data_IF_203268784883
#
_entry.id   IF_203268784883
#
_cell.length_a   1.000
_cell.length_b   1.000
_cell.length_c   1.000
_cell.angle_alpha   90.00
_cell.angle_beta   90.00
_cell.angle_gamma   90.00
#
_symmetry.space_group_name_H-M   'P 1'
#
loop_
_entity.id
_entity.type
_entity.pdbx_description
1 polymer ?
#
# COMPACT_ATOMS: atom_id res chain seq x y z
N UNK A 1 -12.30 -0.63 -20.06
CA UNK A 1 -11.41 0.53 -19.47
C UNK A 1 -9.68 -0.76 -19.61
N UNK A 2 -8.70 -0.54 -20.48
CA UNK A 2 -7.49 -0.58 -19.83
C UNK A 2 -6.39 -0.57 -19.49
N UNK A 3 -6.04 -1.90 -18.33
CA UNK A 3 -4.77 -1.12 -17.54
C UNK A 3 -3.55 -1.54 -17.84
N UNK A 4 -2.62 -0.46 -17.84
CA UNK A 4 -1.07 -0.93 -17.79
C UNK A 4 -0.42 -0.84 -16.32
N UNK A 5 0.29 -1.64 -16.47
CA UNK A 5 1.39 -1.30 -14.95
C UNK A 5 3.08 -1.73 -15.14
N UNK A 6 3.41 -1.55 -14.35
CA UNK A 6 4.82 -1.46 -13.95
C UNK A 6 4.82 -1.70 -12.12
N UNK A 7 6.32 -2.12 -11.67
CA UNK A 7 6.12 -2.38 -10.88
C UNK A 7 7.81 -2.63 -10.42
N UNK A 8 8.30 -2.02 -9.15
CA UNK A 8 9.89 -1.80 -9.39
C UNK A 8 9.98 -2.06 -7.73
N UNK A 9 11.35 -2.82 -7.19
CA UNK A 9 11.20 -2.90 -5.40
C UNK A 9 13.11 -2.92 -5.33
N UNK A 10 13.37 -2.70 -4.81
CA UNK A 10 14.87 -2.02 -4.24
C UNK A 10 14.97 -2.44 -2.56
N UNK A 11 16.66 -3.10 -2.08
CA UNK A 11 16.49 -2.87 -0.95
C UNK A 11 17.23 -1.97 -0.31
N UNK A 12 17.08 -0.54 -1.36
CA UNK A 12 17.68 0.25 -0.85
C UNK A 12 19.17 0.44 -0.68
N UNK A 13 19.81 1.38 -0.03
CA UNK A 13 21.22 2.05 0.44
C UNK A 13 21.72 1.39 1.34
N UNK A 14 21.24 0.95 2.39
CA UNK A 14 21.44 1.07 3.73
C UNK A 14 20.88 -0.23 4.32
N UNK A 15 19.95 -0.95 4.12
CA UNK A 15 19.08 -2.37 4.47
C UNK A 15 19.76 -3.17 3.62
N UNK A 16 19.97 -4.26 4.43
CA UNK A 16 20.78 -5.46 3.95
C UNK A 16 19.75 -6.87 3.18
N UNK A 17 18.74 -6.82 3.85
CA UNK A 17 17.33 -7.23 3.50
C UNK A 17 15.96 -6.52 2.81
N UNK A 18 15.03 -6.83 2.08
CA UNK A 18 14.30 -6.09 1.56
C UNK A 18 13.18 -7.12 1.91
N UNK A 19 12.13 -6.10 2.91
CA UNK A 19 11.26 -6.64 3.18
C UNK A 19 9.90 -6.24 2.75
N UNK A 20 9.48 -5.54 2.01
CA UNK A 20 8.91 -4.79 1.11
C UNK A 20 8.10 -6.05 0.16
N UNK A 21 7.44 -6.34 0.02
CA UNK A 21 6.21 -6.89 -1.15
C UNK A 21 5.42 -6.48 -1.93
N UNK A 22 5.45 -6.78 -3.16
CA UNK A 22 4.41 -5.93 -4.16
C UNK A 22 3.53 -7.52 -5.15
N UNK A 23 2.29 -7.48 -5.19
CA UNK A 23 1.54 -8.28 -5.98
C UNK A 23 0.61 -8.14 -6.62
N UNK A 24 0.95 -8.47 -8.18
CA UNK A 24 -0.08 -8.06 -9.40
C UNK A 24 -1.05 -9.11 -9.76
N UNK A 25 -2.07 -9.54 -9.18
CA UNK A 25 -3.52 -10.31 -9.12
C UNK A 25 -4.36 -9.62 -10.24
N UNK A 26 -4.03 -9.94 -11.23
CA UNK A 26 -4.35 -9.47 -12.93
C UNK A 26 -5.71 -9.68 -12.92
N UNK A 27 -6.29 -10.97 -13.14
CA UNK A 27 -7.46 -11.50 -13.14
C UNK A 27 -8.32 -11.00 -12.06
N UNK A 28 -8.27 -10.10 -11.31
CA UNK A 28 -8.77 -9.97 -10.26
C UNK A 28 -9.00 -8.16 -10.76
N UNK A 29 -7.88 -7.72 -11.15
CA UNK A 29 -7.21 -6.22 -11.65
C UNK A 29 -7.28 -5.52 -10.00
N UNK A 30 -6.45 -6.75 -8.98
CA UNK A 30 -5.83 -6.00 -7.49
C UNK A 30 -4.47 -6.15 -7.74
N UNK A 31 -3.97 -4.86 -7.34
CA UNK A 31 -2.87 -4.58 -6.74
C UNK A 31 -2.36 -3.93 -5.77
N UNK A 32 -1.30 -4.88 -4.88
CA UNK A 32 -0.89 -4.86 -3.65
C UNK A 32 0.50 -3.93 -3.86
N UNK A 33 1.00 -3.35 -2.25
CA UNK A 33 2.21 -3.21 -2.12
C UNK A 33 1.91 -3.06 -0.18
N UNK A 34 2.93 -3.88 0.07
CA UNK A 34 3.18 -4.47 1.64
C UNK A 34 4.75 -3.70 1.99
N UNK A 35 4.93 -3.47 3.10
CA UNK A 35 6.08 -3.07 3.65
C UNK A 35 5.86 -3.74 4.96
N UNK A 36 7.07 -4.64 4.75
CA UNK A 36 6.93 -5.33 6.08
C UNK A 36 8.26 -4.75 7.16
N UNK A 37 7.29 -5.03 8.45
CA UNK A 37 7.96 -4.48 9.40
C UNK A 37 8.47 -5.75 10.91
N UNK A 38 9.63 -5.83 11.20
CA UNK A 38 10.01 -6.87 12.44
C UNK A 38 11.40 -6.96 12.33
N UNK A 39 12.18 -7.52 13.60
CA UNK A 39 14.05 -8.54 13.80
C UNK A 39 13.62 -9.42 12.96
N UNK A 40 15.08 -9.43 12.17
CA UNK A 40 15.69 -10.67 11.64
C UNK A 40 14.60 -11.50 10.39
N UNK A 41 14.39 -10.36 9.77
CA UNK A 41 13.85 -11.06 8.60
C UNK A 41 12.43 -11.32 8.86
N UNK A 42 11.60 -10.94 9.91
CA UNK A 42 10.32 -11.27 9.68
C UNK A 42 9.32 -10.70 9.07
N UNK A 43 9.69 -9.07 8.88
CA UNK A 43 8.83 -8.04 7.99
C UNK A 43 9.08 -8.64 6.81
N UNK A 44 9.97 -9.42 6.13
CA UNK A 44 9.78 -10.09 4.29
C UNK A 44 8.59 -11.14 4.45
N UNK A 45 8.50 -12.01 5.63
CA UNK A 45 7.45 -12.75 5.94
C UNK A 45 6.23 -12.32 6.08
N UNK A 46 6.04 -11.18 6.91
CA UNK A 46 4.70 -10.47 7.22
C UNK A 46 4.24 -10.32 5.89
N UNK A 47 4.65 -9.02 5.30
CA UNK A 47 4.38 -8.51 3.63
C UNK A 47 4.20 -9.38 3.01
N UNK A 48 4.90 -10.63 2.65
CA UNK A 48 4.43 -11.53 1.45
C UNK A 48 3.47 -12.33 2.04
N UNK A 49 3.32 -12.62 3.25
CA UNK A 49 2.01 -13.44 3.58
C UNK A 49 0.89 -12.66 3.70
N UNK A 50 0.57 -11.31 3.84
CA UNK A 50 -0.13 -10.31 3.39
C UNK A 50 -0.91 -10.27 2.14
N UNK A 51 0.31 -10.54 1.07
CA UNK A 51 -0.27 -10.23 -0.45
C UNK A 51 -0.52 -11.76 -0.58
N UNK A 52 -0.10 -12.81 0.07
CA UNK A 52 -0.53 -14.48 -0.71
C UNK A 52 -2.09 -14.68 0.10
N UNK A 53 -2.57 -14.00 1.06
CA UNK A 53 -3.10 -14.17 1.76
C UNK A 53 -4.23 -13.84 0.78
N UNK A 54 -4.44 -12.69 0.74
CA UNK A 54 -5.52 -11.41 -0.07
C UNK A 54 -5.48 -12.44 -1.36
N UNK A 55 -4.16 -12.81 -1.94
CA UNK A 55 -4.68 -13.56 -3.30
C UNK A 55 -5.39 -14.51 -2.85
N UNK A 56 -4.63 -15.37 -1.99
CA UNK A 56 -5.76 -16.75 -2.04
C UNK A 56 -7.40 -16.64 -1.84
N UNK A 57 -7.64 -15.06 -0.92
CA UNK A 57 -9.06 -15.10 -0.60
C UNK A 57 -9.66 -14.79 -2.22
N UNK A 58 -8.92 -14.00 -3.02
CA UNK A 58 -9.66 -13.44 -4.06
C UNK A 58 -10.03 -14.66 -4.90
N UNK A 59 -8.98 -15.74 -5.22
CA UNK A 59 -9.08 -16.89 -6.02
C UNK A 59 -10.15 -17.58 -5.46
N UNK A 60 -10.25 -18.13 -4.42
CA UNK A 60 -11.01 -18.83 -3.45
C UNK A 60 -12.53 -18.61 -3.89
N UNK A 61 -12.84 -16.70 -3.33
CA UNK A 61 -14.06 -16.62 -3.42
C UNK A 61 -14.44 -16.13 -4.58
N UNK A 62 -13.31 -16.36 -6.31
CA UNK A 62 -13.83 -16.62 -7.46
C UNK A 62 -14.45 -17.59 -7.77
N UNK A 63 -13.76 -18.52 -7.49
CA UNK A 63 -13.95 -19.99 -7.92
C UNK A 63 -15.47 -20.64 -7.27
N UNK A 64 -15.80 -19.91 -6.00
CA UNK A 64 -17.48 -20.67 -5.55
C UNK A 64 -17.94 -18.67 -4.99
N UNK A 65 -18.62 -18.92 -5.50
CA UNK A 65 -19.69 -17.65 -5.41
C UNK A 65 -20.48 -17.81 -4.15
N UNK A 66 -20.82 -19.02 -3.34
CA UNK A 66 -21.19 -19.32 -2.12
C UNK A 66 -20.10 -20.05 -1.42
N UNK A 67 -18.80 -19.55 -1.18
CA UNK A 67 -17.67 -19.84 -0.43
C UNK A 67 -18.39 -18.49 0.66
N UNK A 68 -18.17 -19.15 2.12
CA UNK A 68 -18.86 -18.26 3.43
C UNK A 68 -17.01 -17.44 3.44
N UNK A 69 -17.30 -16.02 3.66
CA UNK A 69 -16.49 -15.65 4.32
C UNK A 69 -15.67 -15.15 5.54
N UNK A 70 -15.04 -15.41 5.98
CA UNK A 70 -14.68 -14.97 7.69
C UNK A 70 -15.49 -13.96 8.46
N UNK A 71 -15.44 -12.73 7.64
CA UNK A 71 -16.62 -11.60 8.80
C UNK A 71 -17.55 -11.90 7.96
N UNK A 72 -18.39 -11.00 8.59
CA UNK A 72 -19.91 -10.21 8.58
C UNK A 72 -19.68 -8.71 7.79
N UNK A 73 -19.99 -8.70 6.51
CA UNK A 73 -20.11 -8.10 5.54
C UNK A 73 -20.94 -6.67 6.83
N UNK A 74 -19.95 -5.63 6.15
CA UNK A 74 -20.63 -4.16 6.53
C UNK A 74 -22.32 -4.11 5.90
N UNK A 75 -22.96 -3.21 5.97
CA UNK A 75 -24.08 -3.09 5.38
C UNK A 75 -23.66 -1.31 5.05
N UNK A 76 -22.95 -0.64 5.44
CA UNK A 76 -22.59 0.89 4.69
C UNK A 76 -21.44 0.59 3.59
N UNK A 77 -20.97 -0.65 3.22
CA UNK A 77 -20.00 -0.83 2.21
C UNK A 77 -20.84 -1.67 0.67
N UNK A 78 -20.05 -1.53 -0.41
CA UNK A 78 -20.20 -2.70 -1.25
C UNK A 78 -20.11 -3.63 -1.04
N UNK A 79 -20.77 -4.48 -2.07
CA UNK A 79 -19.69 -5.87 -1.73
C UNK A 79 -18.55 -6.04 -2.32
N UNK A 80 -17.72 -5.44 -3.26
CA UNK A 80 -16.57 -5.26 -3.82
C UNK A 80 -15.77 -4.40 -2.23
N UNK A 81 -15.92 -3.35 -1.68
CA UNK A 81 -15.20 -3.33 -0.52
C UNK A 81 -15.16 -3.83 0.79
N UNK A 82 -16.49 -4.89 0.76
CA UNK A 82 -16.31 -6.08 1.58
C UNK A 82 -15.86 -6.23 1.17
N UNK A 83 -15.51 -6.97 0.24
CA UNK A 83 -14.85 -8.27 -0.16
C UNK A 83 -12.97 -8.04 0.04
N UNK A 84 -12.83 -7.03 -0.41
CA UNK A 84 -11.37 -6.09 0.13
C UNK A 84 -11.24 -5.88 1.19
N UNK A 85 -11.77 -5.28 1.82
CA UNK A 85 -11.90 -5.48 3.24
C UNK A 85 -11.49 -6.92 4.46
N UNK A 86 -12.66 -7.58 3.48
CA UNK A 86 -12.51 -9.29 4.41
C UNK A 86 -10.82 -9.53 4.02
N UNK A 87 -10.46 -9.59 3.02
CA UNK A 87 -8.98 -9.78 2.55
C UNK A 87 -7.99 -9.38 3.46
N UNK A 88 -8.35 -8.01 3.37
CA UNK A 88 -6.71 -7.56 4.49
C UNK A 88 -7.08 -7.95 5.91
N UNK A 89 -8.63 -8.27 6.34
CA UNK A 89 -8.66 -8.26 7.51
C UNK A 89 -7.96 -10.10 7.52
N UNK A 90 -8.76 -10.81 6.98
CA UNK A 90 -8.11 -11.93 6.86
C UNK A 90 -6.43 -12.17 7.15
N UNK A 91 -5.71 -11.61 5.84
CA UNK A 91 -3.96 -11.38 6.22
C UNK A 91 -3.58 -10.80 7.52
N UNK A 92 -4.14 -9.80 7.99
CA UNK A 92 -4.05 -9.12 9.32
C UNK A 92 -4.54 -10.40 10.48
N UNK A 93 -5.20 -11.20 10.57
CA UNK A 93 -5.61 -12.63 11.02
C UNK A 93 -4.12 -13.51 11.43
N UNK A 94 -4.06 -13.87 9.97
CA UNK A 94 -2.97 -15.06 9.74
C UNK A 94 -1.68 -14.57 10.17
N UNK A 95 -1.49 -12.77 10.16
CA UNK A 95 0.20 -13.03 10.57
C UNK A 95 0.23 -12.74 12.04
N UNK A 96 -0.95 -12.38 12.64
CA UNK A 96 -0.93 -12.00 13.98
C UNK A 96 -1.02 -13.42 14.76
N UNK A 97 -2.19 -14.43 14.30
CA UNK A 97 -1.75 -16.16 14.68
C UNK A 97 -0.52 -16.45 14.20
N UNK A 98 0.20 -15.99 13.62
CA UNK A 98 1.64 -16.93 12.84
C UNK A 98 2.22 -16.48 13.87
N UNK A 99 2.58 -15.09 14.38
CA UNK A 99 3.57 -14.07 15.27
C UNK A 99 3.14 -14.82 16.61
N UNK A 100 1.74 -15.12 16.99
CA UNK A 100 1.78 -15.60 18.26
C UNK A 100 2.34 -16.86 18.88
N UNK A 101 2.04 -18.29 17.55
CA UNK A 101 2.76 -19.09 17.37
C UNK A 101 4.02 -19.83 17.31
N UNK A 102 4.96 -18.70 16.56
CA UNK A 102 5.81 -18.69 16.70
C UNK A 102 7.14 -17.61 16.80
N UNK A 103 8.12 -18.12 18.16
CA UNK A 103 9.20 -17.10 18.26
C UNK A 103 9.39 -16.35 17.59
N UNK A 104 9.93 -16.90 16.45
CA UNK A 104 10.92 -16.68 15.18
C UNK A 104 10.37 -15.57 14.59
N UNK A 105 8.64 -15.28 14.99
CA UNK A 105 8.31 -14.62 14.17
C UNK A 105 7.57 -13.49 14.77
N UNK A 106 8.37 -13.22 15.68
CA UNK A 106 7.47 -12.62 17.01
C UNK A 106 7.54 -11.22 16.98
N UNK A 107 6.18 -10.58 17.24
CA UNK A 107 5.98 -8.67 16.40
C UNK A 107 6.47 -8.53 15.31
N UNK A 108 6.27 -9.58 13.84
CA UNK A 108 6.44 -9.23 13.13
C UNK A 108 4.80 -8.72 12.88
N UNK A 109 5.28 -7.45 11.52
CA UNK A 109 3.87 -6.92 11.41
C UNK A 109 4.15 -6.29 9.86
N UNK A 110 3.06 -5.48 8.91
CA UNK A 110 3.28 -4.89 7.39
C UNK A 110 2.06 -3.79 7.46
N UNK A 111 2.87 -3.30 6.77
CA UNK A 111 1.52 -2.03 6.13
C UNK A 111 0.73 -2.97 4.93
N UNK A 112 0.03 -2.84 4.39
CA UNK A 112 -0.54 -2.84 3.25
C UNK A 112 -1.38 -1.44 2.45
N UNK A 113 -1.18 -1.38 1.04
CA UNK A 113 -2.10 -0.20 0.22
C UNK A 113 -2.67 -1.14 -0.72
N UNK A 114 -3.38 -0.91 -1.12
CA UNK A 114 -4.47 -1.66 -2.50
C UNK A 114 -5.00 -0.70 -3.43
N UNK A 115 -5.65 -1.55 -4.89
CA UNK A 115 -5.90 -0.92 -5.65
C UNK A 115 -6.46 -2.16 -6.66
N UNK A 116 -7.99 -1.60 -6.04
CA UNK A 116 -8.90 -3.21 -7.08
C UNK A 116 -9.68 -2.15 -8.13
N UNK A 117 -9.45 -2.20 -9.18
CA UNK A 117 -10.10 -1.97 -10.42
C UNK A 117 -11.54 -2.58 -10.79
N UNK A 118 -12.49 -2.23 -10.72
CA UNK A 118 -13.85 -2.55 -11.35
C UNK A 118 -14.89 -1.62 -11.72
N UNK A 119 -15.06 -2.09 -12.83
CA UNK A 119 -15.81 -1.07 -14.31
C UNK A 119 -15.51 0.24 -14.42
N UNK A 120 -15.45 1.49 -13.78
CA UNK A 120 -15.07 2.54 -14.18
C UNK A 120 -14.48 3.29 -12.46
N UNK A 121 -14.60 2.12 -11.38
CA UNK A 121 -13.99 2.99 -10.38
C UNK A 121 -12.89 2.38 -9.87
N UNK A 122 -11.66 2.80 -8.69
CA UNK A 122 -11.21 2.07 -8.13
C UNK A 122 -10.80 2.29 -6.97
N UNK A 123 -11.34 0.99 -6.33
CA UNK A 123 -11.33 1.18 -4.87
C UNK A 123 -10.04 0.71 -4.18
N UNK A 124 -9.59 1.66 -3.25
CA UNK A 124 -8.02 1.54 -2.42
C UNK A 124 -8.74 1.68 -0.93
N UNK A 125 -7.83 0.18 -0.77
CA UNK A 125 -7.68 0.13 1.13
C UNK A 125 -6.07 0.05 1.25
N UNK A 126 -6.40 0.58 2.28
CA UNK A 126 -5.00 0.22 3.81
C UNK A 126 -4.98 0.28 4.61
N UNK A 127 -3.89 -0.02 5.17
CA UNK A 127 -3.43 0.10 6.76
C UNK A 127 -2.14 0.43 6.62
N UNK A 128 -1.54 1.39 7.77
CA UNK A 128 -0.32 1.79 7.64
C UNK A 128 0.39 3.10 7.13
N UNK A 129 0.92 3.50 6.81
CA UNK A 129 1.68 4.98 5.93
C UNK A 129 2.31 4.19 4.61
N UNK A 130 2.18 2.84 4.17
CA UNK A 130 2.27 2.96 2.80
C UNK A 130 1.11 3.81 2.38
N UNK A 131 1.51 4.21 1.16
CA UNK A 131 0.44 5.18 0.11
C UNK A 131 0.09 5.41 -1.43
N UNK A 132 -0.90 5.32 -1.28
CA UNK A 132 -1.96 5.86 -2.52
C UNK A 132 -1.80 6.81 -3.22
N UNK A 133 -1.52 7.12 -4.67
CA UNK A 133 -1.31 8.41 -5.39
C UNK A 133 -1.90 8.52 -6.34
N UNK A 134 -2.64 9.65 -6.52
CA UNK A 134 -3.60 9.76 -8.10
C UNK A 134 -3.15 11.05 -9.02
N UNK A 135 -2.55 10.61 -9.61
CA UNK A 135 -1.92 11.18 -11.01
C UNK A 135 -2.81 11.95 -12.04
N UNK A 136 -3.59 13.37 -12.09
CA UNK A 136 -4.84 13.51 -12.98
C UNK A 136 -4.34 15.10 -13.27
N UNK A 137 -4.17 15.20 -15.23
CA UNK A 137 -4.43 16.29 -15.71
C UNK A 137 -2.67 16.88 -15.09
N UNK A 138 -1.57 16.70 -14.36
CA UNK A 138 -0.57 16.82 -13.75
C UNK A 138 -0.58 17.06 -12.69
N UNK A 139 -1.82 16.74 -11.91
CA UNK A 139 -1.58 17.33 -10.64
C UNK A 139 -1.63 15.65 -9.70
N UNK A 140 -0.68 15.94 -8.65
CA UNK A 140 -0.66 14.91 -7.75
C UNK A 140 -1.66 15.29 -6.79
N UNK A 141 -2.08 13.43 -6.15
CA UNK A 141 -2.85 13.82 -5.08
C UNK A 141 -2.69 12.37 -4.13
N UNK A 142 -2.74 12.77 -3.03
CA UNK A 142 -2.42 11.49 -1.91
C UNK A 142 -3.97 10.56 -1.50
N UNK A 143 -4.16 9.73 -1.45
CA UNK A 143 -5.41 9.32 -1.71
C UNK A 143 -5.51 8.26 -0.43
N UNK A 144 -4.92 7.84 0.14
CA UNK A 144 -4.69 7.43 1.53
C UNK A 144 -4.16 8.00 2.99
N UNK A 145 -4.60 8.15 3.88
CA UNK A 145 -4.17 8.80 5.15
C UNK A 145 -3.06 8.33 6.11
N UNK A 146 -1.62 8.47 5.92
CA UNK A 146 -0.94 7.99 6.92
C UNK A 146 -1.54 7.44 8.64
N UNK A 147 -1.31 6.09 8.53
CA UNK A 147 -1.61 5.78 10.20
C UNK A 147 -0.27 6.01 10.98
N UNK A 148 -0.19 6.91 10.90
CA UNK A 148 1.28 7.52 11.93
C UNK A 148 0.94 8.56 12.74
N UNK A 149 1.86 8.64 13.74
CA UNK A 149 1.67 9.81 14.94
C UNK A 149 1.92 10.61 14.74
N UNK A 150 2.30 11.79 13.91
CA UNK A 150 2.41 12.70 13.23
C UNK A 150 1.15 13.13 12.78
N UNK A 151 0.32 12.05 11.51
CA UNK A 151 -1.47 12.45 11.32
C UNK A 151 -2.25 12.38 12.18
N UNK A 152 -2.33 11.11 13.38
CA UNK A 152 -2.89 11.50 14.76
C UNK A 152 -2.91 12.52 15.36
N UNK A 153 -1.57 13.42 15.64
CA UNK A 153 -1.25 14.62 15.76
C UNK A 153 -2.36 16.26 14.98
N UNK A 154 -2.09 15.36 13.84
CA UNK A 154 -2.16 16.78 13.01
C UNK A 154 -3.94 17.03 13.35
N UNK A 155 -4.70 15.59 13.19
CA UNK A 155 -5.91 15.65 13.40
C UNK A 155 -6.45 15.68 14.67
N UNK A 156 -5.62 16.32 16.09
CA UNK A 156 -5.77 16.81 17.16
C UNK A 156 -5.44 18.36 16.96
N UNK A 157 -4.70 18.81 16.23
CA UNK A 157 -4.14 19.69 15.99
C UNK A 157 -4.09 20.35 14.99
N UNK A 158 -5.23 20.70 13.70
CA UNK A 158 -5.13 21.20 12.74
C UNK A 158 -4.61 22.67 12.33
N UNK A 159 -4.42 23.62 13.47
CA UNK A 159 -3.27 24.23 12.95
C UNK A 159 -1.83 23.98 13.43
N UNK A 160 -1.59 23.06 13.35
CA UNK A 160 -0.01 22.65 13.14
C UNK A 160 0.71 23.28 11.90
N UNK A 161 1.36 23.74 12.15
CA UNK A 161 2.56 24.83 10.60
C UNK A 161 3.13 23.47 10.41
N UNK A 162 3.54 23.98 8.75
CA UNK A 162 4.96 23.17 8.19
C UNK A 162 5.70 22.75 8.99
N UNK A 163 6.79 23.87 9.93
CA UNK A 163 7.66 23.97 10.55
C UNK A 163 7.51 22.78 11.63
N UNK A 164 6.52 22.75 12.50
CA UNK A 164 6.02 22.20 13.61
C UNK A 164 5.83 20.42 13.18
N UNK A 165 5.81 20.53 11.77
CA UNK A 165 5.45 18.94 10.93
C UNK A 165 6.62 18.47 10.64
N UNK A 166 7.44 19.39 10.13
CA UNK A 166 9.29 18.83 9.62
C UNK A 166 10.27 18.67 10.76
N UNK A 167 9.90 19.47 11.97
CA UNK A 167 10.53 18.67 13.31
C UNK A 167 9.40 17.83 14.09
N UNK A 168 8.67 17.77 13.91
CA UNK A 168 8.04 16.98 14.58
C UNK A 168 8.84 15.30 14.83
N UNK A 169 8.87 15.09 16.17
CA UNK A 169 9.59 14.03 16.86
C UNK A 169 8.73 12.47 16.33
N UNK A 170 9.65 11.54 15.98
CA UNK A 170 8.95 10.14 15.77
C UNK A 170 7.73 10.18 14.85
N UNK A 171 7.89 11.33 13.72
CA UNK A 171 6.71 11.22 12.39
C UNK A 171 7.09 9.86 12.09
N UNK A 172 7.22 8.93 11.92
CA UNK A 172 7.54 7.56 11.28
C UNK A 172 7.28 6.57 12.08
N UNK A 173 6.56 6.94 13.54
CA UNK A 173 6.12 5.87 13.96
C UNK A 173 4.43 5.30 13.55
N UNK A 174 4.42 4.32 13.14
CA UNK A 174 3.22 3.91 12.84
C UNK A 174 2.75 3.41 13.48
N UNK A 175 1.23 4.19 13.20
CA UNK A 175 -0.02 3.66 14.71
C UNK A 175 -0.92 2.76 13.86
N UNK A 176 -1.08 1.96 13.15
CA UNK A 176 -1.54 1.13 12.81
C UNK A 176 -0.80 0.35 11.52
N UNK A 177 -0.78 -1.17 11.99
CA UNK A 177 -0.15 -2.22 10.94
C UNK A 177 -1.03 -3.90 11.09
N UNK A 178 -0.71 -4.57 9.96
CA UNK A 178 -1.21 -5.93 10.16
C UNK A 178 -0.35 -6.71 10.77
N UNK A 179 -0.52 -7.55 11.71
CA UNK A 179 -0.33 -8.36 12.95
C UNK A 179 -0.10 -7.87 14.06
N UNK A 180 -0.27 -6.97 14.24
CA UNK A 180 -0.27 -6.10 15.64
C UNK A 180 -0.94 -6.57 16.18
N UNK A 181 -2.20 -6.59 15.98
CA UNK A 181 -3.57 -7.21 17.00
C UNK A 181 -4.56 -7.89 16.26
N UNK A 182 -5.15 -8.83 17.18
CA UNK A 182 -5.90 -9.49 16.07
C UNK A 182 -6.89 -9.28 15.36
N UNK A 183 -7.22 -7.84 15.79
CA UNK A 183 -8.50 -7.15 14.71
C UNK A 183 -7.54 -6.07 14.24
N UNK A 184 -7.62 -5.62 13.27
CA UNK A 184 -7.66 -4.06 12.23
C UNK A 184 -9.10 -3.56 11.94
N UNK A 185 -9.10 -2.20 12.06
CA UNK A 185 -9.58 -1.07 10.79
C UNK A 185 -8.58 -1.30 9.71
N UNK A 186 -9.51 -1.26 8.49
CA UNK A 186 -9.02 -0.83 7.32
C UNK A 186 -9.76 0.29 7.06
N UNK A 187 -9.15 1.00 6.16
CA UNK A 187 -9.09 2.21 5.65
C UNK A 187 -9.83 2.36 4.30
N UNK A 188 -11.03 2.19 3.94
CA UNK A 188 -11.45 2.16 2.10
C UNK A 188 -12.44 3.30 1.54
N UNK A 189 -11.79 3.50 0.06
CA UNK A 189 -12.48 4.28 -0.55
C UNK A 189 -12.55 4.11 -1.56
N UNK A 190 -13.92 4.39 -2.82
CA UNK A 190 -13.74 4.37 -4.10
C UNK A 190 -13.77 6.20 -4.90
N UNK A 191 -13.01 5.67 -5.76
CA UNK A 191 -12.55 6.86 -6.67
C UNK A 191 -12.80 6.50 -8.15
N UNK A 192 -13.62 7.85 -8.73
CA UNK A 192 -13.90 7.42 -10.38
C UNK A 192 -13.07 7.45 -10.93
N UNK A 193 -12.43 6.25 -11.91
CA UNK A 193 -11.41 6.47 -12.74
C UNK A 193 -11.89 7.26 -14.02
N UNK A 194 -10.78 8.15 -14.80
CA UNK A 194 -10.71 8.49 -15.71
C UNK A 194 -9.30 8.08 -16.52
N UNK A 195 -9.63 8.03 -17.92
CA UNK A 195 -8.68 7.65 -18.83
C UNK A 195 -7.39 8.91 -18.62
N UNK A 196 -6.21 8.37 -19.06
CA UNK A 196 -5.02 9.04 -18.71
C UNK A 196 -4.60 8.99 -17.02
N UNK A 197 -5.08 8.39 -16.24
CA UNK A 197 -4.90 8.52 -14.95
C UNK A 197 -3.88 7.90 -14.65
N UNK A 198 -2.91 8.08 -14.10
CA UNK A 198 -1.76 7.03 -13.25
C UNK A 198 -2.15 7.10 -11.79
N UNK A 199 -2.18 6.10 -11.07
CA UNK A 199 -2.40 5.42 -9.89
C UNK A 199 -1.06 5.11 -9.66
N UNK A 200 -0.42 5.30 -8.23
CA UNK A 200 1.18 4.92 -8.00
C UNK A 200 0.93 4.59 -6.36
N UNK A 201 1.43 3.49 -6.58
CA UNK A 201 1.18 2.57 -4.84
C UNK A 201 2.91 2.90 -4.68
N UNK A 202 3.08 3.24 -3.07
CA UNK A 202 4.61 2.65 -2.72
C UNK A 202 4.82 2.69 -1.15
N UNK A 203 5.83 2.35 -0.77
CA UNK A 203 6.23 2.18 0.57
C UNK A 203 6.85 3.56 0.71
N UNK A 204 6.91 3.24 2.27
CA UNK A 204 7.59 4.65 2.48
C UNK A 204 8.85 4.99 2.62
N UNK A 205 9.87 3.95 2.42
CA UNK A 205 11.10 4.12 1.20
C UNK A 205 11.08 5.01 -0.11
N UNK A 206 10.05 5.48 -0.79
CA UNK A 206 10.02 6.07 -1.67
C UNK A 206 9.52 7.11 -1.29
N UNK A 207 8.06 7.62 -1.05
CA UNK A 207 7.75 8.64 -0.37
C UNK A 207 8.18 9.17 1.28
N UNK A 208 9.08 8.58 1.79
CA UNK A 208 10.06 10.12 2.23
C UNK A 208 11.26 10.10 1.79
N UNK A 209 11.49 9.55 0.82
CA UNK A 209 12.39 10.24 -0.24
C UNK A 209 12.80 10.93 -0.67
N UNK A 210 11.61 10.82 -1.82
CA UNK A 210 11.10 12.12 -2.45
C UNK A 210 9.63 12.58 -2.53
N UNK A 211 9.90 13.71 -2.82
CA UNK A 211 8.75 15.16 -2.31
C UNK A 211 7.85 14.86 -3.76
N UNK A 212 6.34 15.02 -3.03
CA UNK A 212 4.88 14.58 -4.21
C UNK A 212 5.52 15.39 -5.42
N UNK A 213 5.32 16.17 -5.49
CA UNK A 213 6.17 16.94 -6.74
C UNK A 213 7.22 16.74 -7.55
N UNK A 214 8.18 15.76 -7.49
CA UNK A 214 9.35 15.15 -8.06
C UNK A 214 8.29 13.77 -8.22
N UNK A 215 8.17 13.25 -7.56
CA UNK A 215 7.07 11.89 -7.93
C UNK A 215 6.39 12.24 -9.62
N UNK A 216 5.42 12.87 -9.23
CA UNK A 216 4.86 13.88 -10.18
C UNK A 216 5.47 13.79 -11.52
N UNK A 217 6.72 14.56 -11.74
CA UNK A 217 7.51 14.75 -12.53
C UNK A 217 7.92 13.83 -13.07
N UNK A 218 8.38 12.84 -12.30
CA UNK A 218 9.27 11.79 -12.80
C UNK A 218 8.19 10.63 -13.82
N UNK A 219 7.13 10.57 -12.64
CA UNK A 219 6.03 9.54 -13.38
C UNK A 219 5.44 10.13 -14.83
N UNK A 220 5.54 11.55 -14.84
CA UNK A 220 4.60 12.17 -16.18
C UNK A 220 6.25 12.25 -17.26
N UNK A 221 6.93 12.13 -16.89
CA UNK A 221 8.03 12.78 -17.99
C UNK A 221 8.73 11.27 -18.24
N UNK A 222 8.58 10.49 -17.95
CA UNK A 222 9.37 8.77 -18.59
C UNK A 222 8.56 8.95 -19.55
N UNK A 223 9.26 8.10 -20.09
CA UNK A 223 8.84 7.26 -21.75
C UNK A 223 8.15 6.65 -21.54
N UNK A 224 7.69 5.32 -20.80
CA UNK A 224 7.12 4.21 -20.27
C UNK A 224 7.21 4.55 -18.68
N UNK A 225 6.01 3.14 -18.33
CA UNK A 225 5.58 3.07 -16.96
C UNK A 225 7.23 2.32 -15.91
N UNK A 226 7.45 1.34 -16.84
CA UNK A 226 8.77 0.70 -16.22
C UNK A 226 9.68 1.49 -16.49
N UNK A 227 9.81 2.79 -17.15
CA UNK A 227 11.43 3.51 -17.18
C UNK A 227 10.55 5.08 -16.17
N UNK A 228 9.26 4.63 -15.76
CA UNK A 228 8.86 5.48 -14.47
C UNK A 228 8.75 4.93 -13.36
N UNK A 229 9.15 3.99 -12.87
CA UNK A 229 9.51 2.79 -12.00
C UNK A 229 10.61 2.96 -11.15
N UNK A 230 11.68 2.61 -12.60
CA UNK A 230 13.13 2.59 -12.22
C UNK A 230 13.69 3.91 -12.29
N UNK A 231 12.92 4.69 -12.46
CA UNK A 231 13.55 6.68 -12.16
C UNK A 231 13.20 6.86 -11.02
N UNK A 232 12.38 6.56 -10.25
CA UNK A 232 11.33 6.72 -8.84
C UNK A 232 11.92 6.21 -7.68
N UNK A 233 12.85 5.09 -8.02
CA UNK A 233 13.23 4.07 -7.25
C UNK A 233 14.89 4.83 -6.94
N UNK A 234 15.60 5.15 -8.49
CA UNK A 234 16.84 5.62 -8.68
C UNK A 234 16.67 6.71 -7.83
N UNK A 235 15.48 7.95 -8.18
CA UNK A 235 15.69 9.17 -7.08
C UNK A 235 15.48 8.97 -5.53
N UNK A 236 15.16 7.63 -5.06
CA UNK A 236 15.07 7.58 -3.98
C UNK A 236 16.24 7.31 -3.23
N UNK A 237 16.78 6.10 -4.34
CA UNK A 237 18.00 6.09 -3.36
C UNK A 237 19.23 7.10 -3.60
N UNK A 238 19.24 8.34 -4.71
CA UNK A 238 19.95 9.48 -4.41
C UNK A 238 20.34 9.90 -3.68
N UNK A 239 18.73 10.01 -2.89
CA UNK A 239 18.12 10.82 -2.05
C UNK A 239 18.47 10.16 -0.15
N UNK A 240 19.71 9.09 -0.73
CA UNK A 240 20.03 8.47 1.04
C UNK A 240 19.61 7.28 0.57
N UNK A 241 18.34 6.55 0.26
CA UNK A 241 17.86 5.13 0.24
C UNK A 241 17.63 4.34 1.67
N UNK A 242 16.93 5.17 2.28
CA UNK A 242 17.33 5.03 3.77
C UNK A 242 16.67 3.59 4.61
N UNK A 243 15.37 2.92 3.38
CA UNK A 243 14.91 1.80 3.64
C UNK A 243 14.80 0.87 2.46
N UNK A 244 13.88 0.19 2.55
CA UNK A 244 13.60 -0.88 1.26
C UNK A 244 12.29 0.03 0.45
N UNK A 245 12.45 0.26 -1.06
CA UNK A 245 11.80 1.24 -2.18
C UNK A 245 10.98 0.03 -2.52
N UNK A 246 9.58 0.22 -2.78
CA UNK A 246 8.85 -0.33 -3.70
C UNK A 246 8.07 0.60 -3.98
N UNK A 247 7.50 0.75 -5.45
CA UNK A 247 6.69 1.00 -6.56
C UNK A 247 5.95 0.42 -7.34
N UNK A 248 4.85 0.79 -7.60
CA UNK A 248 4.08 -0.07 -8.51
C UNK A 248 2.92 1.03 -9.18
N UNK A 249 3.31 1.29 -10.65
CA UNK A 249 2.27 2.29 -11.16
C UNK A 249 0.87 1.67 -12.06
N UNK A 250 0.02 1.95 -11.97
CA UNK A 250 -1.13 1.82 -12.88
C UNK A 250 -1.49 3.05 -13.84
N UNK A 251 -1.39 2.64 -15.08
CA UNK A 251 -1.86 3.63 -15.89
C UNK A 251 -3.37 3.39 -16.35
N UNK A 252 -4.55 4.29 -16.34
CA UNK A 252 -5.57 3.77 -17.18
C UNK A 252 -6.08 4.43 -18.28
N UNK A 253 -5.76 3.25 -19.29
CA UNK A 253 -6.27 3.62 -20.59
C UNK A 253 -7.85 3.55 -21.04
N UNK A 254 -8.13 4.09 -22.19
CA UNK A 254 -9.57 4.55 -22.84
C UNK A 254 -9.57 3.06 -23.30
N UNK A 255 -10.91 2.21 -23.65
CA UNK A 255 -10.75 0.63 -23.98
C UNK A 255 -10.61 0.98 -25.51
#
# INVERSE_FOLDING_TARGET
>A
MKIRYAAKTDVGMKRTHNEDYFSLIEDEQLFLVADGMGGHASGEVASKMAAETIGEFYQRTREDEDATWPYKMDRSLSYIENRLVCGIKLANLRIFETSNRDLRYKGMGTTIVSCLISGDKIYVGHVGDSRVYRLRDNAIAQLTRDHSLLEDYKEAKPDMTEEEERNFPHKNVITRALGMRETVQVDIRSHQIKSGDVYILCSDGLSGMVVDDQIAQISTGAKSLERAVAELVDAANRNGGTDNITTLLLQCLAA
#
